data_IF_326002952423
#
_entry.id   IF_326002952423
#
_cell.length_a   1.000
_cell.length_b   1.000
_cell.length_c   1.000
_cell.angle_alpha   90.00
_cell.angle_beta   90.00
_cell.angle_gamma   90.00
#
_symmetry.space_group_name_H-M   'P 1'
#
loop_
_entity.id
_entity.type
_entity.pdbx_description
1 polymer ?
#
# COMPACT_ATOMS: atom_id res chain seq x y z
N UNK A 1 -36.84 15.36 -13.83
CA UNK A 1 -36.95 14.01 -13.11
C UNK A 1 -37.05 13.30 -12.28
N UNK A 2 -37.60 13.85 -11.19
CA UNK A 2 -37.21 13.09 -9.93
C UNK A 2 -36.85 11.73 -9.70
N UNK A 3 -35.80 11.49 -9.03
CA UNK A 3 -35.54 9.80 -9.21
C UNK A 3 -36.26 8.76 -8.33
N UNK A 4 -37.44 9.80 -7.71
CA UNK A 4 -38.52 8.65 -6.85
C UNK A 4 -39.44 8.36 -8.03
N UNK A 5 -39.47 8.52 -9.25
CA UNK A 5 -40.35 8.09 -10.05
C UNK A 5 -40.40 6.88 -11.34
N UNK A 6 -38.94 6.36 -10.65
CA UNK A 6 -38.09 5.34 -11.63
C UNK A 6 -37.45 4.19 -10.53
N UNK A 7 -38.09 4.26 -9.45
CA UNK A 7 -37.23 3.34 -8.55
C UNK A 7 -37.62 1.80 -9.11
N UNK A 8 -38.78 1.85 -9.16
CA UNK A 8 -39.22 0.26 -10.25
C UNK A 8 -38.14 -0.28 -11.57
N UNK A 9 -37.99 0.39 -11.93
CA UNK A 9 -36.96 0.36 -13.53
C UNK A 9 -35.63 0.39 -12.92
N UNK A 10 -35.52 1.58 -12.13
CA UNK A 10 -33.86 1.37 -11.87
C UNK A 10 -33.31 -0.26 -11.08
N UNK A 11 -34.31 -0.23 -9.98
CA UNK A 11 -34.59 -1.93 -9.72
C UNK A 11 -34.31 -3.28 -10.82
N UNK A 12 -35.30 -3.06 -11.53
CA UNK A 12 -35.28 -3.60 -12.98
C UNK A 12 -34.12 -4.05 -13.60
N UNK A 13 -33.31 -2.47 -13.91
CA UNK A 13 -32.45 -2.41 -14.78
C UNK A 13 -31.21 -3.30 -14.22
N UNK A 14 -31.18 -2.89 -12.45
CA UNK A 14 -30.19 -3.77 -12.04
C UNK A 14 -29.95 -5.23 -12.11
N UNK A 15 -31.09 -5.78 -11.85
CA UNK A 15 -31.29 -6.97 -11.99
C UNK A 15 -30.81 -7.07 -13.04
N UNK A 16 -31.58 -6.58 -14.50
CA UNK A 16 -31.20 -7.31 -15.67
C UNK A 16 -29.21 -7.40 -16.14
N UNK A 17 -29.08 -6.42 -15.42
CA UNK A 17 -27.12 -5.95 -15.62
C UNK A 17 -26.54 -6.92 -15.06
N UNK A 18 -27.24 -7.61 -13.67
CA UNK A 18 -26.76 -8.33 -12.65
C UNK A 18 -27.13 -9.54 -13.41
N UNK A 19 -28.36 -10.52 -14.25
CA UNK A 19 -28.36 -11.61 -14.52
C UNK A 19 -27.51 -11.42 -16.06
N UNK A 20 -27.25 -10.68 -16.70
CA UNK A 20 -26.31 -10.70 -18.08
C UNK A 20 -25.22 -10.62 -17.69
N UNK A 21 -24.84 -10.21 -16.85
CA UNK A 21 -23.54 -10.24 -16.48
C UNK A 21 -23.07 -11.99 -15.95
N UNK A 22 -23.58 -13.06 -15.06
CA UNK A 22 -23.95 -13.89 -14.56
C UNK A 22 -23.94 -15.11 -15.97
N UNK A 23 -24.65 -14.55 -16.96
CA UNK A 23 -24.74 -15.65 -18.43
C UNK A 23 -23.58 -15.02 -19.20
N UNK A 24 -23.07 -14.24 -19.31
CA UNK A 24 -22.00 -13.75 -19.80
C UNK A 24 -20.97 -15.04 -19.45
N UNK A 25 -20.27 -14.47 -18.30
CA UNK A 25 -19.14 -14.81 -17.72
C UNK A 25 -19.23 -16.66 -17.45
N UNK A 26 -20.45 -17.46 -17.67
CA UNK A 26 -20.70 -18.40 -17.90
C UNK A 26 -19.87 -19.21 -19.24
N UNK A 27 -19.79 -18.58 -20.60
CA UNK A 27 -19.33 -18.74 -21.74
C UNK A 27 -18.03 -17.97 -21.85
N UNK A 28 -18.24 -16.93 -21.31
CA UNK A 28 -16.82 -16.05 -21.80
C UNK A 28 -15.45 -15.79 -20.24
N UNK A 29 -14.13 -16.14 -20.85
CA UNK A 29 -12.96 -15.93 -20.42
C UNK A 29 -13.04 -14.17 -19.56
N UNK A 30 -12.35 -14.10 -18.10
CA UNK A 30 -12.04 -15.21 -17.42
C UNK A 30 -12.96 -15.76 -16.80
N UNK A 31 -13.04 -17.24 -16.60
CA UNK A 31 -14.12 -17.60 -15.79
C UNK A 31 -13.96 -18.09 -13.99
N UNK A 32 -12.86 -17.26 -13.66
CA UNK A 32 -12.39 -17.04 -12.38
C UNK A 32 -11.03 -16.41 -12.16
N UNK A 33 -10.76 -15.96 -11.07
CA UNK A 33 -9.38 -15.35 -10.58
C UNK A 33 -9.39 -16.16 -9.54
N UNK A 34 -8.03 -16.36 -8.84
CA UNK A 34 -7.39 -17.36 -7.97
C UNK A 34 -5.93 -16.46 -7.49
N UNK A 35 -6.51 -16.21 -6.24
CA UNK A 35 -5.38 -15.32 -5.33
C UNK A 35 -5.26 -16.63 -4.53
N UNK A 36 -3.75 -17.03 -5.12
CA UNK A 36 -2.93 -17.60 -4.08
C UNK A 36 -2.44 -17.09 -2.63
N UNK A 37 -2.55 -18.33 -1.44
CA UNK A 37 -2.43 -18.14 -0.29
C UNK A 37 -0.88 -17.90 0.35
N UNK A 38 -0.24 -18.66 -0.85
CA UNK A 38 1.89 -18.61 -1.20
C UNK A 38 1.84 -17.90 -1.99
N UNK A 39 2.11 -17.04 -1.14
CA UNK A 39 3.08 -15.50 -2.42
C UNK A 39 3.77 -14.61 -0.99
N UNK A 40 4.50 -14.40 -1.58
CA UNK A 40 5.42 -13.20 -0.88
C UNK A 40 4.17 -12.37 0.85
N UNK A 41 2.89 -11.71 0.43
CA UNK A 41 2.94 -10.77 1.18
C UNK A 41 1.07 -11.87 1.14
N UNK A 42 0.89 -12.14 2.13
CA UNK A 42 -0.28 -13.07 2.12
C UNK A 42 -1.35 -11.86 3.12
N UNK A 43 -0.70 -11.40 4.19
CA UNK A 43 -1.80 -10.45 4.73
C UNK A 43 -2.34 -9.44 3.59
N UNK A 44 -1.52 -8.68 2.92
CA UNK A 44 -1.80 -7.98 1.81
C UNK A 44 -2.84 -8.37 1.01
N UNK A 45 -2.40 -10.01 0.31
CA UNK A 45 -3.90 -10.81 -0.56
C UNK A 45 -5.25 -10.91 0.19
N UNK A 46 -5.27 -10.94 1.81
CA UNK A 46 -6.23 -10.95 2.66
C UNK A 46 -7.03 -9.97 2.99
N UNK A 47 -6.16 -8.49 2.80
CA UNK A 47 -6.71 -7.35 2.62
C UNK A 47 -7.68 -7.06 1.19
N UNK A 48 -7.09 -7.33 -0.14
CA UNK A 48 -7.68 -7.57 -1.47
C UNK A 48 -8.63 -8.03 -1.46
N UNK A 49 -8.59 -9.52 -0.68
CA UNK A 49 -10.23 -10.28 -0.66
C UNK A 49 -10.98 -9.95 0.63
N UNK A 50 -10.78 -9.38 1.40
CA UNK A 50 -11.62 -8.23 2.01
C UNK A 50 -12.39 -7.40 1.37
N UNK A 51 -11.35 -6.62 0.66
CA UNK A 51 -12.40 -5.56 -0.22
C UNK A 51 -13.02 -5.63 -1.16
N UNK A 52 -12.32 -7.15 -1.76
CA UNK A 52 -13.49 -7.27 -3.06
C UNK A 52 -14.86 -7.40 -2.06
N UNK A 53 -14.50 -8.56 -0.73
CA UNK A 53 -16.03 -8.78 0.01
C UNK A 53 -16.66 -7.77 0.22
N UNK A 54 -16.25 -6.33 0.67
CA UNK A 54 -16.85 -4.90 0.95
C UNK A 54 -17.67 -4.45 -0.45
N UNK A 55 -16.63 -5.02 -1.54
CA UNK A 55 -17.74 -4.18 -2.35
C UNK A 55 -18.83 -5.22 -3.35
N UNK A 56 -19.55 -6.38 -2.07
CA UNK A 56 -20.54 -6.89 -2.91
C UNK A 56 -19.59 -8.26 -3.79
N UNK A 57 -18.33 -7.95 -3.80
CA UNK A 57 -18.01 -9.62 -4.89
C UNK A 57 -17.65 -10.69 -4.09
N UNK A 58 -17.82 -11.60 -4.72
CA UNK A 58 -18.51 -13.21 -3.96
C UNK A 58 -17.44 -13.71 -4.40
N UNK A 59 -16.91 -14.39 -2.66
CA UNK A 59 -15.12 -15.12 -2.84
C UNK A 59 -15.45 -16.00 -2.27
N UNK A 60 -14.76 -17.17 -2.70
CA UNK A 60 -14.83 -18.37 -2.52
C UNK A 60 -13.94 -19.63 -2.17
N UNK A 61 -13.84 -20.33 -0.96
CA UNK A 61 -12.30 -20.88 -0.47
C UNK A 61 -12.52 -22.35 -0.71
N UNK A 62 -11.02 -22.46 -1.45
CA UNK A 62 -10.96 -24.10 -2.07
C UNK A 62 -11.14 -25.11 -0.81
N UNK A 63 -12.30 -26.07 -0.77
CA UNK A 63 -11.97 -26.84 0.81
C UNK A 63 -10.71 -28.22 0.45
N UNK A 64 -10.34 -28.02 -1.04
CA UNK A 64 -9.48 -29.11 -1.57
C UNK A 64 -8.30 -28.73 -2.23
N UNK A 65 -7.37 -28.81 -2.83
CA UNK A 65 -6.54 -28.80 -3.61
C UNK A 65 -6.97 -29.20 -5.06
N UNK A 66 -6.60 -28.20 -6.02
CA UNK A 66 -6.80 -28.66 -7.02
C UNK A 66 -5.70 -27.38 -8.23
N UNK A 67 -6.22 -28.01 -9.26
CA UNK A 67 -5.29 -27.84 -10.17
C UNK A 67 -5.90 -26.69 -11.40
N UNK A 68 -5.14 -25.24 -11.77
CA UNK A 68 -5.66 -24.46 -12.53
C UNK A 68 -4.28 -23.57 -13.51
N UNK A 69 -4.76 -23.73 -14.50
CA UNK A 69 -3.48 -22.80 -15.58
C UNK A 69 -1.82 -23.75 -15.30
N UNK A 70 -1.68 -24.83 -15.06
CA UNK A 70 -0.51 -25.68 -14.90
C UNK A 70 -0.38 -25.37 -13.68
N UNK A 71 -0.82 -25.13 -12.56
CA UNK A 71 -0.19 -24.97 -10.94
C UNK A 71 -1.51 -25.37 -10.14
N UNK A 72 -0.72 -25.93 -9.18
CA UNK A 72 -1.67 -26.65 -8.24
C UNK A 72 -1.59 -25.82 -6.82
N UNK A 73 -2.84 -25.52 -6.46
CA UNK A 73 -3.59 -24.79 -5.57
C UNK A 73 -3.48 -25.62 -4.26
N UNK A 74 -3.49 -25.32 -2.97
CA UNK A 74 -3.15 -25.55 -1.84
C UNK A 74 -4.97 -25.64 -1.23
N UNK A 75 -6.09 -26.50 -0.43
CA UNK A 75 -6.36 -25.85 0.44
C UNK A 75 -6.61 -24.79 0.94
N UNK A 76 -7.75 -23.57 1.52
CA UNK A 76 -7.54 -22.48 1.52
C UNK A 76 -7.48 -21.51 0.45
N UNK A 77 -7.51 -21.86 -0.66
CA UNK A 77 -7.24 -20.75 -1.84
C UNK A 77 -8.18 -20.30 -2.29
N UNK A 78 -8.02 -18.89 -2.50
CA UNK A 78 -9.50 -17.74 -2.59
C UNK A 78 -9.46 -17.96 -4.30
N UNK A 79 -10.80 -18.15 -4.71
CA UNK A 79 -11.40 -17.93 -5.52
C UNK A 79 -12.60 -17.33 -5.98
N UNK A 80 -12.45 -16.08 -7.18
CA UNK A 80 -13.77 -15.42 -7.07
C UNK A 80 -14.10 -15.84 -8.42
N UNK A 81 -15.32 -16.67 -8.85
CA UNK A 81 -15.76 -17.00 -9.39
C UNK A 81 -16.54 -15.82 -10.73
N UNK A 82 -16.42 -16.09 -11.78
CA UNK A 82 -17.45 -14.52 -12.37
C UNK A 82 -17.73 -14.82 -13.39
N UNK A 83 -19.26 -15.58 -12.61
CA UNK A 83 -20.37 -15.81 -12.90
C UNK A 83 -20.97 -15.28 -12.23
N UNK A 84 -20.76 -13.94 -11.67
CA UNK A 84 -21.62 -13.24 -10.30
C UNK A 84 -21.98 -11.85 -11.00
N UNK A 85 -22.88 -11.39 -10.33
CA UNK A 85 -23.63 -10.11 -10.56
C UNK A 85 -22.44 -8.71 -10.52
N UNK A 86 -21.17 -8.95 -10.10
CA UNK A 86 -20.34 -7.95 -10.08
C UNK A 86 -18.88 -8.20 -10.66
N UNK A 87 -18.86 -9.35 -11.99
CA UNK A 87 -17.70 -9.08 -12.70
C UNK A 87 -17.19 -8.49 -13.33
N UNK A 88 -17.95 -7.51 -13.54
CA UNK A 88 -17.36 -6.33 -14.31
C UNK A 88 -16.51 -5.22 -13.66
N UNK A 89 -16.61 -5.48 -12.05
CA UNK A 89 -16.02 -4.82 -11.28
C UNK A 89 -14.61 -5.66 -11.28
N UNK A 90 -14.55 -6.76 -10.70
CA UNK A 90 -13.75 -7.20 -10.45
C UNK A 90 -12.59 -7.45 -12.08
N UNK A 91 -12.98 -7.63 -13.50
CA UNK A 91 -12.29 -7.18 -14.54
C UNK A 91 -11.93 -6.08 -14.55
N UNK A 92 -12.31 -4.84 -14.03
CA UNK A 92 -11.75 -3.69 -14.03
C UNK A 92 -10.59 -3.48 -13.06
N UNK A 93 -10.88 -3.35 -11.94
CA UNK A 93 -10.02 -3.75 -11.44
C UNK A 93 -8.73 -4.95 -11.53
N UNK A 94 -8.95 -5.93 -11.65
CA UNK A 94 -7.64 -6.85 -11.85
C UNK A 94 -7.01 -7.00 -13.36
N UNK A 95 -7.63 -6.04 -14.30
CA UNK A 95 -7.21 -6.34 -15.68
C UNK A 95 -5.93 -5.46 -15.94
N UNK A 96 -5.16 -5.75 -16.43
CA UNK A 96 -3.99 -4.64 -16.81
C UNK A 96 -4.46 -3.43 -17.94
N UNK A 97 -4.70 -2.42 -17.31
CA UNK A 97 -5.34 -1.11 -17.98
C UNK A 97 -4.87 -0.88 -19.10
N UNK A 98 -5.16 -0.21 -20.54
CA UNK A 98 -5.23 0.49 -21.45
C UNK A 98 -5.29 1.76 -21.85
N UNK A 99 -4.66 2.64 -21.49
CA UNK A 99 -5.31 3.62 -22.06
C UNK A 99 -4.93 4.14 -23.36
N UNK A 100 -5.86 4.69 -24.38
CA UNK A 100 -5.21 5.01 -26.06
C UNK A 100 -4.38 6.44 -25.99
N UNK A 101 -3.79 6.23 -26.98
CA UNK A 101 -3.18 7.63 -26.80
C UNK A 101 -4.38 8.48 -28.00
N UNK A 102 -5.06 9.22 -26.40
CA UNK A 102 -5.97 10.14 -26.98
C UNK A 102 -5.76 11.27 -27.23
N UNK A 103 -5.43 11.92 -28.49
CA UNK A 103 -5.38 13.31 -28.89
C UNK A 103 -6.72 13.89 -29.31
N UNK A 104 -7.00 15.70 -29.42
CA UNK A 104 -7.56 16.39 -29.71
C UNK A 104 -6.96 16.10 -31.49
N UNK A 105 -6.05 16.62 -31.98
CA UNK A 105 -5.09 15.98 -33.37
C UNK A 105 -3.81 15.79 -33.09
N UNK A 106 -3.46 15.14 -34.03
CA UNK A 106 -1.85 14.33 -34.29
C UNK A 106 -0.89 15.28 -33.92
N UNK A 107 -0.81 16.42 -33.68
CA UNK A 107 -0.24 17.48 -33.03
C UNK A 107 -0.49 17.77 -31.91
N UNK A 108 -1.32 17.45 -31.22
CA UNK A 108 -1.81 17.94 -29.62
C UNK A 108 -0.76 17.62 -28.65
N UNK A 109 -1.09 17.91 -27.49
CA UNK A 109 0.04 16.67 -26.39
C UNK A 109 -1.51 15.83 -26.50
N UNK A 110 -1.44 14.76 -25.84
CA UNK A 110 -2.29 13.57 -24.96
C UNK A 110 -3.21 14.27 -24.30
N UNK A 111 -4.37 13.65 -23.56
CA UNK A 111 -4.93 13.98 -23.33
C UNK A 111 -4.90 13.13 -21.73
N UNK A 112 -4.89 13.79 -21.11
CA UNK A 112 -4.47 12.81 -19.69
C UNK A 112 -5.34 12.18 -19.27
N UNK A 113 -4.91 10.93 -18.57
CA UNK A 113 -6.57 10.12 -17.81
C UNK A 113 -6.70 10.93 -16.93
N UNK A 114 -7.67 11.36 -16.61
CA UNK A 114 -8.57 12.07 -15.18
C UNK A 114 -8.99 10.53 -14.92
N UNK A 115 -8.41 10.16 -13.75
CA UNK A 115 -9.25 9.16 -12.87
C UNK A 115 -9.40 7.72 -13.52
N UNK A 116 -8.68 7.18 -14.11
CA UNK A 116 -9.58 6.34 -15.17
C UNK A 116 -8.33 5.06 -15.43
N UNK A 117 -7.15 5.49 -14.62
CA UNK A 117 -6.00 4.78 -15.48
C UNK A 117 -5.47 4.37 -13.61
N UNK A 118 -4.78 2.90 -13.48
CA UNK A 118 -4.05 2.42 -12.69
C UNK A 118 -4.82 2.32 -11.57
N UNK A 119 -6.15 1.41 -11.24
CA UNK A 119 -6.71 0.53 -10.91
C UNK A 119 -6.75 -0.69 -11.21
N UNK A 120 -5.70 -0.73 -11.26
CA UNK A 120 -5.22 -2.80 -11.01
C UNK A 120 -4.66 -3.04 -9.72
N UNK A 121 -5.60 -3.38 -8.87
CA UNK A 121 -5.27 -3.81 -7.76
C UNK A 121 -4.43 -4.46 -6.91
N UNK A 122 -4.41 -5.99 -7.39
CA UNK A 122 -3.18 -7.01 -7.64
C UNK A 122 -2.06 -6.17 -7.74
N UNK A 123 -1.54 -5.12 -9.18
CA UNK A 123 -0.47 -4.95 -9.40
C UNK A 123 -0.06 -3.83 -7.92
N UNK A 124 -0.81 -2.97 -7.83
CA UNK A 124 -0.75 -1.94 -6.88
C UNK A 124 -0.23 -2.43 -5.02
N UNK A 125 -0.86 -3.56 -5.30
CA UNK A 125 -0.52 -4.18 -3.78
C UNK A 125 0.51 -5.26 -3.64
N UNK A 126 0.81 -5.67 -4.92
CA UNK A 126 1.89 -6.63 -4.77
C UNK A 126 1.54 -8.13 -4.71
N UNK A 127 -0.07 -8.09 -5.08
CA UNK A 127 -0.67 -9.11 -4.48
C UNK A 127 -0.70 -10.32 -6.25
N UNK A 128 -0.46 -11.85 -6.28
CA UNK A 128 -0.66 -12.32 -7.68
C UNK A 128 -1.41 -12.81 -7.46
N UNK A 129 -2.28 -12.62 -8.53
CA UNK A 129 -3.82 -13.48 -8.87
C UNK A 129 -3.91 -13.82 -10.39
N UNK A 130 -4.41 -15.06 -10.34
CA UNK A 130 -4.29 -16.09 -11.55
C UNK A 130 -5.67 -16.05 -11.95
N UNK A 131 -5.39 -15.72 -13.65
CA UNK A 131 -7.11 -15.48 -14.16
C UNK A 131 -7.49 -17.13 -14.81
N UNK A 132 -8.14 -18.12 -14.69
CA UNK A 132 -8.67 -18.98 -15.06
C UNK A 132 -9.45 -18.90 -16.22
N UNK A 133 -8.34 -19.58 -17.47
CA UNK A 133 -9.42 -19.03 -18.56
C UNK A 133 -10.13 -20.12 -19.19
N UNK A 134 -10.56 -21.62 -18.18
CA UNK A 134 -11.01 -22.79 -19.05
C UNK A 134 -12.11 -22.93 -18.26
N UNK A 135 -13.66 -23.15 -18.10
CA UNK A 135 -14.68 -23.29 -17.31
C UNK A 135 -14.50 -23.79 -16.68
N UNK A 136 -15.37 -23.46 -15.07
CA UNK A 136 -15.18 -24.03 -14.31
C UNK A 136 -15.87 -25.45 -13.74
N UNK A 137 -15.78 -26.54 -13.71
CA UNK A 137 -16.63 -28.25 -13.78
C UNK A 137 -17.17 -27.72 -12.56
N UNK A 138 -18.20 -28.77 -12.63
CA UNK A 138 -19.21 -28.71 -11.41
C UNK A 138 -18.48 -29.45 -10.19
N UNK A 139 -17.95 -30.55 -10.57
CA UNK A 139 -16.34 -31.11 -9.41
C UNK A 139 -15.77 -30.25 -8.91
N UNK A 140 -15.53 -28.88 -9.59
CA UNK A 140 -14.49 -27.75 -8.86
C UNK A 140 -15.36 -27.08 -8.18
N UNK A 141 -16.40 -26.52 -8.61
CA UNK A 141 -17.52 -25.67 -7.67
C UNK A 141 -17.65 -26.12 -6.65
N UNK A 142 -18.13 -28.05 -6.34
CA UNK A 142 -18.23 -28.44 -5.74
C UNK A 142 -17.01 -28.39 -4.20
N UNK A 143 -16.20 -28.08 -4.29
CA UNK A 143 -15.10 -28.24 -3.53
C UNK A 143 -14.70 -26.79 -3.01
N UNK A 144 -15.52 -25.57 -3.67
CA UNK A 144 -15.69 -24.45 -3.30
C UNK A 144 -16.69 -23.75 -2.50
N UNK A 145 -16.28 -23.08 -1.08
CA UNK A 145 -17.21 -22.90 -0.20
C UNK A 145 -17.76 -21.34 -0.53
N UNK A 146 -18.24 -20.80 -0.33
CA UNK A 146 -18.40 -19.17 -0.49
C UNK A 146 -18.68 -18.81 0.66
N UNK A 147 -17.51 -17.63 0.97
CA UNK A 147 -17.20 -16.89 2.29
C UNK A 147 -18.41 -16.16 2.73
N UNK A 148 -19.34 -16.33 3.86
CA UNK A 148 -20.10 -14.84 4.21
C UNK A 148 -19.49 -13.79 4.77
N UNK A 149 -18.39 -14.18 5.41
CA UNK A 149 -17.47 -13.37 6.21
C UNK A 149 -16.30 -13.93 6.41
N UNK A 150 -15.19 -12.51 5.85
CA UNK A 150 -13.94 -12.89 5.54
C UNK A 150 -13.39 -12.82 6.95
N UNK A 151 -12.40 -13.50 7.26
CA UNK A 151 -11.83 -13.61 8.24
C UNK A 151 -10.02 -14.14 7.56
N UNK A 152 -9.01 -13.01 7.67
CA UNK A 152 -7.83 -13.09 7.58
C UNK A 152 -7.36 -14.23 8.12
N UNK A 153 -6.43 -15.28 7.38
CA UNK A 153 -5.71 -16.56 8.11
C UNK A 153 -4.71 -15.66 9.01
N UNK A 154 -5.26 -16.53 10.30
CA UNK A 154 -4.59 -16.54 11.39
C UNK A 154 -3.22 -16.75 11.35
N UNK A 155 -2.19 -15.90 11.64
CA UNK A 155 -0.83 -16.09 12.01
C UNK A 155 0.06 -17.30 13.10
N UNK A 156 1.19 -17.01 13.58
CA UNK A 156 1.53 -18.38 14.75
C UNK A 156 3.11 -17.70 15.05
N UNK A 157 3.06 -18.21 16.63
CA UNK A 157 4.43 -18.14 16.74
C UNK A 157 4.77 -19.75 17.29
N UNK A 158 5.52 -20.14 15.64
CA UNK A 158 6.06 -21.33 16.05
C UNK A 158 7.43 -21.28 16.52
N UNK A 159 8.35 -23.00 17.20
CA UNK A 159 8.99 -22.79 17.33
C UNK A 159 9.19 -23.01 19.00
N UNK A 160 10.86 -22.68 19.48
CA UNK A 160 11.09 -22.76 21.18
C UNK A 160 12.22 -21.67 21.70
N UNK A 161 11.86 -20.85 22.68
CA UNK A 161 12.60 -20.05 22.53
C UNK A 161 12.00 -18.21 22.84
N UNK A 162 13.20 -17.63 23.30
CA UNK A 162 12.42 -16.35 23.90
C UNK A 162 13.47 -14.75 23.05
N UNK A 163 13.21 -15.34 21.90
CA UNK A 163 13.82 -14.65 20.67
C UNK A 163 13.33 -15.07 19.70
N UNK A 164 12.77 -13.65 18.37
CA UNK A 164 11.35 -14.06 17.72
C UNK A 164 12.37 -13.90 16.51
N UNK A 165 12.22 -14.37 14.97
CA UNK A 165 12.50 -14.07 13.82
C UNK A 165 11.30 -13.85 12.67
N UNK A 166 11.24 -13.27 12.16
CA UNK A 166 10.16 -12.41 11.54
C UNK A 166 10.67 -12.11 9.90
N UNK A 167 10.16 -12.33 9.16
CA UNK A 167 10.29 -12.16 7.77
C UNK A 167 9.94 -10.17 7.31
N UNK A 168 10.76 -9.71 7.14
CA UNK A 168 10.91 -8.40 6.58
C UNK A 168 9.71 -7.76 4.76
N UNK A 169 9.61 -9.21 4.43
CA UNK A 169 8.78 -9.33 3.00
C UNK A 169 7.59 -8.79 3.38
N UNK A 170 6.35 -9.22 4.03
CA UNK A 170 5.43 -8.44 3.97
C UNK A 170 5.49 -7.01 4.16
N UNK A 171 4.17 -6.18 4.23
CA UNK A 171 3.85 -4.52 5.03
C UNK A 171 3.88 -4.85 6.31
N UNK A 172 2.58 -5.59 6.31
CA UNK A 172 2.38 -5.73 8.10
C UNK A 172 3.41 -6.43 9.12
N UNK A 173 4.74 -6.72 8.76
CA UNK A 173 5.64 -7.07 9.37
C UNK A 173 6.15 -5.75 10.15
N UNK A 174 6.47 -4.99 9.46
CA UNK A 174 6.60 -3.06 10.23
C UNK A 174 5.45 -2.60 11.12
N UNK A 175 4.27 -3.17 10.78
CA UNK A 175 3.10 -3.19 11.51
C UNK A 175 3.32 -3.10 13.31
N UNK A 176 4.29 -5.06 12.82
CA UNK A 176 3.89 -6.15 13.63
C UNK A 176 5.40 -5.34 14.43
N UNK A 177 6.00 -4.98 14.03
CA UNK A 177 7.38 -4.51 14.67
C UNK A 177 7.16 -3.26 15.85
N UNK A 178 6.62 -2.41 15.42
CA UNK A 178 6.32 -1.08 15.80
C UNK A 178 5.16 -1.76 17.37
N UNK A 179 3.86 -2.55 16.88
CA UNK A 179 3.53 -2.61 17.95
C UNK A 179 4.38 -3.60 19.19
N UNK A 180 5.33 -4.34 18.55
CA UNK A 180 6.30 -4.87 19.39
C UNK A 180 7.34 -3.67 20.45
N UNK A 181 7.00 -2.47 19.76
CA UNK A 181 8.21 -1.71 20.50
C UNK A 181 7.19 -0.47 21.20
N UNK A 182 6.06 -0.92 21.05
CA UNK A 182 4.99 0.09 21.60
C UNK A 182 4.35 -0.93 22.78
N UNK A 183 5.03 -2.19 23.08
CA UNK A 183 4.55 -3.27 23.95
C UNK A 183 5.82 -3.07 25.04
N UNK A 184 6.85 -2.38 24.71
CA UNK A 184 8.22 -2.49 25.52
C UNK A 184 9.44 -3.64 25.23
N UNK A 185 8.89 -4.29 23.83
CA UNK A 185 9.82 -5.09 23.13
C UNK A 185 11.08 -4.39 23.04
N UNK A 186 11.98 -5.28 22.30
CA UNK A 186 13.14 -4.86 21.53
C UNK A 186 13.20 -5.80 20.06
N UNK A 187 13.30 -4.43 19.72
CA UNK A 187 13.52 -4.88 17.47
C UNK A 187 14.95 -4.41 17.37
N UNK A 188 15.84 -6.11 16.39
CA UNK A 188 16.51 -5.40 15.20
C UNK A 188 16.59 -5.65 14.19
N UNK A 189 17.51 -6.09 13.52
CA UNK A 189 17.44 -6.60 12.14
C UNK A 189 19.02 -7.18 11.68
N UNK A 190 18.53 -8.23 11.38
CA UNK A 190 19.93 -9.44 11.22
C UNK A 190 20.41 -9.22 9.96
N UNK A 191 21.96 -8.84 9.80
CA UNK A 191 22.53 -8.18 8.89
C UNK A 191 23.11 -9.48 7.83
N UNK A 192 23.22 -10.85 8.62
CA UNK A 192 23.23 -12.27 7.93
C UNK A 192 22.46 -12.98 7.51
N UNK A 193 22.55 -13.60 6.57
CA UNK A 193 21.50 -14.76 6.05
C UNK A 193 20.50 -15.05 7.36
N UNK A 194 19.20 -15.28 7.27
CA UNK A 194 18.47 -16.00 8.40
C UNK A 194 17.57 -16.47 7.88
N UNK A 195 17.07 -17.73 8.65
CA UNK A 195 15.99 -18.63 8.17
C UNK A 195 14.68 -18.10 9.04
N UNK A 196 13.98 -17.38 8.57
CA UNK A 196 12.48 -17.40 9.08
C UNK A 196 11.37 -18.28 8.74
N UNK A 197 10.35 -17.69 9.18
CA UNK A 197 9.08 -18.68 8.16
C UNK A 197 9.06 -18.80 7.15
N UNK A 198 9.08 -17.07 5.92
CA UNK A 198 8.76 -17.34 4.88
C UNK A 198 10.25 -17.50 3.85
N UNK A 199 11.43 -18.24 4.29
CA UNK A 199 12.62 -18.69 4.25
C UNK A 199 13.68 -17.73 4.79
N UNK A 200 15.10 -17.83 3.79
CA UNK A 200 16.18 -17.32 4.71
C UNK A 200 16.30 -15.82 3.84
N UNK A 201 16.71 -14.92 4.46
CA UNK A 201 16.97 -13.50 3.93
C UNK A 201 17.91 -12.89 5.02
N UNK A 202 18.57 -12.34 4.03
CA UNK A 202 19.04 -11.19 4.68
C UNK A 202 18.31 -9.91 5.45
N UNK A 203 18.33 -9.25 6.37
CA UNK A 203 17.51 -8.15 6.83
C UNK A 203 16.38 -8.61 7.56
N UNK A 204 16.14 -10.42 8.12
CA UNK A 204 15.07 -10.56 8.90
C UNK A 204 14.74 -9.84 10.13
N UNK A 205 13.69 -9.41 10.60
CA UNK A 205 13.39 -8.79 11.88
C UNK A 205 13.82 -9.77 13.24
N UNK A 206 14.57 -8.62 14.03
CA UNK A 206 14.81 -9.72 15.26
C UNK A 206 13.68 -8.96 16.47
N UNK A 207 12.96 -9.96 16.60
CA UNK A 207 11.98 -9.51 18.22
C UNK A 207 12.46 -10.49 19.51
N UNK A 208 12.75 -9.73 20.63
CA UNK A 208 12.60 -10.37 21.88
C UNK A 208 11.52 -9.23 22.97
N UNK A 209 12.72 -9.41 24.29
CA UNK A 209 11.70 -8.70 25.32
C UNK A 209 10.27 -8.74 25.56
N UNK A 210 9.47 -9.36 24.85
CA UNK A 210 7.97 -9.47 24.24
C UNK A 210 7.76 -11.18 25.28
N UNK A 211 6.27 -10.89 25.80
CA UNK A 211 5.16 -12.29 26.39
C UNK A 211 5.27 -12.88 25.06
N UNK A 212 5.61 -14.21 25.05
CA UNK A 212 4.80 -14.70 24.13
C UNK A 212 3.55 -14.78 23.85
N UNK A 213 3.19 -14.73 24.78
CA UNK A 213 1.46 -15.15 24.31
C UNK A 213 0.75 -13.77 23.59
N UNK A 214 1.12 -12.72 24.51
CA UNK A 214 0.90 -11.05 23.50
C UNK A 214 1.57 -11.27 22.02
N UNK A 215 2.52 -12.08 21.89
CA UNK A 215 3.21 -12.03 20.53
C UNK A 215 2.19 -12.59 19.16
N UNK A 216 2.05 -13.83 20.07
CA UNK A 216 0.72 -14.39 19.68
C UNK A 216 -0.32 -14.40 18.90
N UNK A 217 -1.15 -13.28 19.94
CA UNK A 217 -1.89 -12.13 19.83
C UNK A 217 -1.60 -11.71 18.56
N UNK A 218 -0.55 -10.57 18.73
CA UNK A 218 -0.46 -9.83 17.64
C UNK A 218 0.26 -10.89 16.54
N UNK A 219 0.66 -11.50 16.26
CA UNK A 219 1.30 -12.29 15.00
C UNK A 219 -0.27 -12.70 14.58
N UNK A 220 -1.25 -13.49 15.16
CA UNK A 220 -2.60 -13.84 14.90
C UNK A 220 -3.63 -12.32 13.86
N UNK A 221 -3.50 -11.55 14.97
CA UNK A 221 -4.19 -10.19 14.27
C UNK A 221 -3.58 -10.15 12.94
N UNK A 222 -2.26 -10.12 12.48
CA UNK A 222 -1.43 -9.45 11.47
C UNK A 222 -1.32 -10.48 10.40
N UNK A 223 -1.90 -11.64 10.52
CA UNK A 223 -1.87 -12.88 9.93
C UNK A 223 -0.38 -12.88 9.34
N UNK A 224 0.30 -13.43 10.42
CA UNK A 224 1.93 -13.22 9.97
C UNK A 224 2.73 -14.72 11.00
N UNK A 225 3.04 -15.31 9.97
CA UNK A 225 3.98 -16.75 11.30
C UNK A 225 5.41 -15.99 11.42
N UNK A 226 5.73 -16.54 12.76
CA UNK A 226 7.12 -16.12 13.47
C UNK A 226 7.72 -17.03 14.36
N UNK A 227 9.14 -17.02 13.82
CA UNK A 227 9.90 -18.08 14.37
C UNK A 227 10.51 -17.88 15.83
N UNK A 228 10.11 -18.91 16.93
CA UNK A 228 11.02 -18.39 18.13
C UNK A 228 12.17 -19.72 17.55
N UNK A 229 13.32 -18.71 18.15
CA UNK A 229 14.91 -19.45 18.52
C UNK A 229 15.52 -18.94 19.96
N UNK A 230 16.49 -19.85 20.63
CA UNK A 230 16.92 -19.89 21.58
C UNK A 230 18.00 -18.50 21.65
N UNK A 231 18.79 -18.39 20.91
CA UNK A 231 19.10 -16.91 20.45
C UNK A 231 19.54 -16.00 19.20
N UNK A 232 19.24 -14.88 19.47
CA UNK A 232 19.64 -13.46 18.69
C UNK A 232 20.49 -14.16 17.41
N UNK A 233 20.46 -13.85 16.22
CA UNK A 233 21.92 -13.87 15.11
C UNK A 233 22.89 -12.94 15.63
N UNK A 234 24.12 -13.75 15.62
CA UNK A 234 25.46 -13.37 16.20
C UNK A 234 25.14 -11.48 15.37
N UNK A 235 24.89 -11.34 14.22
CA UNK A 235 24.84 -9.66 13.55
C UNK A 235 23.95 -9.22 13.20
N UNK A 236 23.61 -9.35 14.55
CA UNK A 236 21.46 -8.17 14.92
C UNK A 236 22.36 -6.69 14.64
N UNK A 237 21.49 -5.52 14.46
CA UNK A 237 21.31 -4.27 14.70
C UNK A 237 20.57 -3.88 15.16
N UNK A 238 20.29 -3.45 16.48
CA UNK A 238 19.39 -2.88 17.19
C UNK A 238 18.29 -1.53 16.65
N UNK A 239 17.37 -1.76 16.66
CA UNK A 239 16.76 -0.33 16.39
C UNK A 239 15.76 0.23 16.89
N UNK A 240 15.40 1.41 17.26
CA UNK A 240 14.53 2.49 17.88
C UNK A 240 13.15 2.54 17.77
N UNK A 241 12.45 2.74 17.61
CA UNK A 241 11.41 3.86 17.74
C UNK A 241 11.70 5.00 16.55
N UNK A 242 11.64 4.90 15.45
CA UNK A 242 11.63 6.25 14.81
C UNK A 242 10.74 7.46 15.13
N UNK A 243 11.66 8.00 15.09
CA UNK A 243 10.90 10.15 15.36
C UNK A 243 10.60 10.54 14.09
N UNK A 244 9.46 10.31 13.79
CA UNK A 244 9.31 10.81 12.58
C UNK A 244 8.41 12.22 12.79
N UNK A 245 8.73 13.11 11.97
CA UNK A 245 8.29 14.30 11.47
C UNK A 245 7.64 14.52 10.11
N UNK A 246 6.42 14.87 10.11
CA UNK A 246 5.11 14.59 8.60
C UNK A 246 5.03 16.67 8.66
N UNK A 247 5.42 17.44 7.21
CA UNK A 247 5.21 18.14 7.59
C UNK A 247 4.00 18.70 6.86
N UNK A 248 3.41 19.44 7.20
CA UNK A 248 1.92 19.64 7.33
C UNK A 248 1.92 21.48 7.19
N UNK A 249 1.95 21.83 5.60
CA UNK A 249 1.78 23.56 5.16
C UNK A 249 0.62 23.67 6.01
N UNK A 250 0.39 24.67 5.41
CA UNK A 250 -1.17 25.49 6.05
C UNK A 250 -1.81 25.86 4.51
N UNK A 251 -1.41 25.21 3.68
CA UNK A 251 -1.98 25.07 1.99
C UNK A 251 -2.18 23.63 2.44
N UNK A 252 -3.36 23.33 2.24
CA UNK A 252 -4.00 22.28 2.21
C UNK A 252 -3.30 20.98 1.31
N UNK A 253 -3.30 19.80 1.63
CA UNK A 253 -1.97 18.89 0.55
C UNK A 253 -3.18 17.28 1.09
N UNK A 254 -3.39 17.19 0.20
CA UNK A 254 -4.51 15.84 0.31
C UNK A 254 -3.78 14.56 0.93
N UNK A 255 -2.29 14.65 0.25
CA UNK A 255 -1.29 13.48 0.05
C UNK A 255 -0.67 13.24 1.48
N UNK A 256 -0.92 14.54 2.31
CA UNK A 256 -0.17 15.00 3.68
C UNK A 256 -1.21 14.11 4.52
N UNK A 257 -2.23 13.65 4.04
CA UNK A 257 -3.62 13.47 4.84
C UNK A 257 -3.36 11.74 4.79
N UNK A 258 -3.44 11.25 3.35
CA UNK A 258 -2.92 10.07 3.25
C UNK A 258 -1.96 9.43 4.05
N UNK A 259 -0.59 9.76 3.73
CA UNK A 259 0.50 9.44 3.89
C UNK A 259 0.17 9.84 5.72
N UNK A 260 -0.20 10.57 6.43
CA UNK A 260 -0.44 10.15 8.12
C UNK A 260 -0.87 9.31 8.41
N UNK A 261 -2.57 9.14 7.34
CA UNK A 261 -2.97 7.86 7.30
C UNK A 261 -2.76 6.30 7.73
N UNK A 262 -1.59 6.36 6.51
CA UNK A 262 -0.87 5.41 6.83
C UNK A 262 -0.16 5.11 7.77
N UNK A 263 0.84 6.13 7.54
CA UNK A 263 2.01 6.06 9.08
C UNK A 263 0.74 5.67 10.43
N UNK A 264 -0.36 6.21 10.91
CA UNK A 264 -1.54 5.53 12.25
C UNK A 264 -1.70 4.08 11.84
N UNK A 265 -1.88 3.74 11.02
CA UNK A 265 -2.46 2.62 10.10
C UNK A 265 -1.16 1.25 10.42
N UNK A 266 0.23 1.80 10.50
CA UNK A 266 1.34 0.84 10.67
C UNK A 266 1.42 1.46 12.33
N UNK A 267 0.89 2.11 12.99
CA UNK A 267 1.41 2.27 14.60
C UNK A 267 2.66 3.36 14.35
N UNK A 268 3.35 4.42 13.49
CA UNK A 268 4.43 5.06 13.27
C UNK A 268 3.67 6.03 14.36
N UNK A 269 4.49 6.87 15.25
CA UNK A 269 3.97 8.12 16.57
C UNK A 269 4.68 9.32 15.10
N UNK A 270 4.15 9.81 14.38
CA UNK A 270 4.34 11.08 13.06
C UNK A 270 3.99 12.04 13.88
N UNK A 271 4.95 13.12 14.08
CA UNK A 271 4.13 14.02 14.77
C UNK A 271 4.38 15.13 13.47
N UNK A 272 3.15 15.93 13.72
CA UNK A 272 3.06 17.63 12.86
C UNK A 272 4.43 18.46 12.91
N UNK A 273 5.13 18.86 11.75
CA UNK A 273 5.47 19.95 11.32
C UNK A 273 4.74 21.06 10.34
N UNK A 274 5.12 21.88 11.43
CA UNK A 274 4.48 23.41 10.48
C UNK A 274 5.38 24.09 10.28
N UNK A 275 5.39 25.19 9.24
CA UNK A 275 6.45 26.05 8.69
C UNK A 275 7.02 26.72 9.96
N UNK A 276 6.75 27.07 11.35
CA UNK A 276 7.31 27.46 12.16
C UNK A 276 8.23 26.34 12.85
N UNK A 277 8.25 25.24 12.98
CA UNK A 277 8.79 24.25 13.59
C UNK A 277 9.94 23.69 12.85
N UNK A 278 9.60 23.91 11.29
CA UNK A 278 11.19 23.95 10.47
C UNK A 278 12.37 24.62 10.63
N UNK A 279 11.75 26.53 10.62
CA UNK A 279 12.05 27.42 10.36
C UNK A 279 12.93 27.56 11.90
N UNK A 280 12.48 27.10 12.87
CA UNK A 280 12.85 27.39 14.14
C UNK A 280 14.71 25.94 14.43
N UNK A 281 14.51 25.21 13.01
CA UNK A 281 15.71 24.31 13.16
C UNK A 281 16.03 23.42 14.52
N UNK A 282 16.99 23.09 14.82
CA UNK A 282 17.28 22.05 15.48
C UNK A 282 16.76 20.76 15.39
N UNK A 283 16.57 20.19 14.23
CA UNK A 283 15.65 19.48 13.13
C UNK A 283 15.93 17.68 13.93
N UNK A 284 17.42 17.86 14.10
CA UNK A 284 17.98 16.07 14.24
C UNK A 284 17.53 15.94 15.91
N UNK A 285 17.49 16.60 16.95
CA UNK A 285 17.45 16.47 18.09
C UNK A 285 15.97 15.79 18.07
N UNK A 286 15.14 16.43 17.62
CA UNK A 286 13.62 16.07 17.55
C UNK A 286 13.35 14.70 16.68
N UNK A 287 14.00 14.42 15.62
CA UNK A 287 13.24 13.56 14.52
C UNK A 287 14.45 12.95 14.08
N UNK A 288 14.51 11.90 13.43
CA UNK A 288 15.19 10.64 12.80
C UNK A 288 15.27 10.57 11.46
N UNK A 289 13.55 10.93 11.09
CA UNK A 289 13.31 11.52 9.28
C UNK A 289 11.98 12.20 9.69
N UNK A 290 12.33 13.17 8.39
CA UNK A 290 11.38 14.24 8.09
C UNK A 290 10.78 13.75 7.03
N UNK A 291 9.17 13.62 6.76
CA UNK A 291 8.45 13.28 5.27
C UNK A 291 7.83 14.98 4.87
N UNK A 292 8.34 15.03 3.48
CA UNK A 292 7.54 15.68 2.78
C UNK A 292 6.36 15.51 1.84
N UNK A 293 5.59 15.56 2.01
CA UNK A 293 4.32 15.00 1.20
C UNK A 293 4.54 15.96 -0.34
N UNK A 294 3.91 15.02 -1.21
CA UNK A 294 3.72 15.57 -2.43
C UNK A 294 3.01 17.33 -2.63
N UNK A 295 3.69 18.13 -2.86
CA UNK A 295 3.31 19.77 -2.77
C UNK A 295 4.07 20.38 -3.71
N UNK A 296 3.59 21.29 -4.54
CA UNK A 296 4.46 22.27 -5.25
C UNK A 296 5.43 23.05 -4.54
N UNK A 297 7.15 23.11 -5.00
CA UNK A 297 8.26 23.82 -4.11
C UNK A 297 7.30 25.32 -3.81
N UNK A 298 7.18 26.25 -4.89
CA UNK A 298 7.11 27.67 -4.48
C UNK A 298 5.51 27.40 -2.95
N UNK A 299 4.61 26.49 -2.87
CA UNK A 299 4.15 26.42 -2.57
C UNK A 299 4.57 26.19 -0.56
N UNK A 300 5.52 24.92 -1.12
CA UNK A 300 6.17 24.98 -0.17
C UNK A 300 6.89 26.29 0.98
N UNK A 301 7.93 26.80 -0.07
CA UNK A 301 8.79 28.10 0.43
C UNK A 301 7.73 29.01 0.56
N UNK A 302 6.54 29.45 0.15
CA UNK A 302 6.26 30.99 0.35
C UNK A 302 4.88 30.78 0.83
N UNK A 303 3.93 29.56 0.40
CA UNK A 303 2.42 29.07 1.18
C UNK A 303 1.74 30.06 0.99
N UNK A 304 0.67 30.55 1.71
CA UNK A 304 -0.34 31.52 1.65
C UNK A 304 0.65 33.19 1.16
N UNK A 305 -0.12 33.75 0.38
CA UNK A 305 0.63 35.16 0.52
C UNK A 305 -0.52 36.32 1.24
N UNK A 306 0.78 37.01 1.90
CA UNK A 306 0.27 38.16 3.05
C UNK A 306 -1.44 38.60 2.67
N UNK A 307 -1.76 38.83 3.25
CA UNK A 307 -3.34 39.22 3.42
C UNK A 307 -4.52 38.55 2.81
N UNK A 308 -4.11 37.49 2.06
CA UNK A 308 -5.12 36.03 1.65
C UNK A 308 -5.70 35.45 2.93
N UNK A 309 -4.90 35.16 4.15
CA UNK A 309 -5.21 34.63 4.87
C UNK A 309 -5.03 35.09 6.48
N UNK A 310 -5.33 34.80 7.88
CA UNK A 310 -5.03 35.70 9.08
C UNK A 310 -3.99 35.16 9.13
N UNK A 311 -2.91 36.14 9.54
CA UNK A 311 -1.67 35.97 9.75
C UNK A 311 -0.93 34.98 10.34
N UNK A 312 -1.34 34.20 10.95
CA UNK A 312 -0.94 32.80 11.38
C UNK A 312 -0.34 31.69 10.52
N UNK A 313 -1.21 32.06 9.69
CA UNK A 313 -1.45 31.12 8.14
C UNK A 313 -1.00 31.03 7.17
N UNK A 314 0.00 32.56 7.12
CA UNK A 314 0.38 33.15 6.00
C UNK A 314 1.71 32.82 5.93
N UNK A 315 2.30 32.75 4.48
CA UNK A 315 3.82 31.83 4.63
C UNK A 315 3.72 30.36 4.26
N UNK A 316 5.53 30.07 4.00
CA UNK A 316 5.57 28.49 3.81
C UNK A 316 7.23 28.63 4.63
N UNK A 317 7.93 27.88 4.76
CA UNK A 317 8.90 27.09 5.12
C UNK A 317 10.33 28.04 4.75
N UNK A 318 9.87 29.00 3.85
CA UNK A 318 11.16 29.70 2.91
C UNK A 318 12.48 29.37 3.34
N UNK A 319 13.34 30.32 3.27
CA UNK A 319 15.23 30.23 2.94
C UNK A 319 15.84 29.37 4.24
N UNK A 320 14.91 29.98 5.72
CA UNK A 320 15.55 29.64 6.92
C UNK A 320 15.13 27.92 6.97
N UNK A 321 14.07 27.96 6.60
CA UNK A 321 13.60 26.07 7.06
C UNK A 321 14.13 25.57 5.62
N UNK A 322 14.87 26.08 4.36
CA UNK A 322 15.46 25.09 3.65
C UNK A 322 16.74 24.72 4.32
N UNK A 323 17.27 26.17 4.47
CA UNK A 323 19.29 26.25 5.15
C UNK A 323 18.67 24.60 6.95
N UNK A 324 17.53 24.74 7.45
CA UNK A 324 17.04 24.19 8.62
C UNK A 324 17.02 22.60 8.23
N UNK A 325 16.15 22.38 6.70
CA UNK A 325 16.29 21.08 6.21
C UNK A 325 17.45 20.15 5.72
N UNK A 326 18.20 21.74 4.91
CA UNK A 326 19.81 21.31 4.47
C UNK A 326 20.52 20.54 6.03
N UNK A 327 20.57 21.30 6.76
CA UNK A 327 21.40 21.19 7.68
C UNK A 327 21.17 19.55 8.75
N UNK A 328 19.51 19.39 8.68
CA UNK A 328 18.97 18.16 9.13
C UNK A 328 19.42 16.76 8.15
N UNK A 329 19.84 16.96 7.39
CA UNK A 329 20.08 15.92 6.19
C UNK A 329 21.53 15.53 6.68
N UNK A 330 22.42 17.03 6.35
CA UNK A 330 23.89 17.07 6.60
C UNK A 330 24.09 16.42 8.33
N UNK A 331 23.27 16.73 9.22
CA UNK A 331 23.67 15.82 9.85
C UNK A 331 22.99 14.68 10.58
N UNK A 332 22.87 14.18 9.12
CA UNK A 332 22.56 12.40 9.66
C UNK A 332 21.34 12.10 9.56
N UNK A 333 20.01 13.04 9.51
CA UNK A 333 18.61 12.54 9.25
C UNK A 333 18.28 12.57 8.04
N UNK A 334 17.29 11.82 8.02
CA UNK A 334 16.63 11.39 6.64
C UNK A 334 15.14 12.01 6.22
N UNK A 335 15.79 12.52 5.08
CA UNK A 335 14.30 13.57 4.26
C UNK A 335 13.92 12.68 3.60
N UNK A 336 12.71 12.58 3.14
CA UNK A 336 11.84 11.99 2.35
C UNK A 336 10.92 12.85 1.74
N UNK A 337 11.11 12.83 0.48
CA UNK A 337 9.95 13.83 -0.52
C UNK A 337 9.67 13.13 -1.24
N UNK A 338 8.23 13.56 -1.53
CA UNK A 338 6.96 12.43 -2.18
C UNK A 338 6.89 13.73 -3.51
N UNK A 339 7.06 12.82 -4.99
CA UNK A 339 6.78 13.18 -5.87
C UNK A 339 7.24 15.04 -5.85
N UNK A 340 6.34 16.50 -6.31
CA UNK A 340 7.04 16.93 -6.63
C UNK A 340 7.83 18.14 -5.53
N UNK A 341 7.36 17.55 -4.28
CA UNK A 341 8.59 18.05 -3.07
C UNK A 341 10.12 17.42 -3.20
N UNK A 342 10.31 16.41 -4.03
CA UNK A 342 11.70 15.83 -4.38
C UNK A 342 12.29 17.06 -5.57
N UNK A 343 11.61 17.94 -5.86
CA UNK A 343 12.01 18.73 -6.65
C UNK A 343 12.74 19.80 -6.16
N UNK A 344 11.56 20.44 -4.92
CA UNK A 344 12.72 21.02 -4.00
C UNK A 344 13.99 20.74 -3.53
N UNK A 345 13.93 19.36 -3.36
CA UNK A 345 14.91 18.85 -2.03
C UNK A 345 16.44 19.02 -3.65
N UNK A 346 15.89 18.54 -4.49
CA UNK A 346 16.62 18.73 -6.19
C UNK A 346 17.49 20.09 -6.05
N UNK A 347 16.50 21.36 -6.05
CA UNK A 347 16.90 22.32 -6.41
C UNK A 347 17.91 23.05 -4.98
N UNK A 348 17.39 22.94 -4.21
CA UNK A 348 17.74 23.76 -3.00
C UNK A 348 19.06 23.15 -1.82
N UNK A 349 19.09 21.64 -1.86
CA UNK A 349 20.17 21.02 -1.29
C UNK A 349 21.39 20.57 -1.78
N UNK A 350 21.70 20.93 -3.20
CA UNK A 350 22.95 20.71 -3.89
C UNK A 350 23.08 19.27 -4.48
N UNK A 351 22.08 18.87 -4.55
CA UNK A 351 22.04 16.82 -4.78
C UNK A 351 22.94 17.04 -5.62
N UNK A 352 23.69 15.99 -6.32
CA UNK A 352 24.16 15.34 -7.74
C UNK A 352 23.19 14.82 -8.53
N UNK A 353 22.05 14.69 -8.12
CA UNK A 353 21.29 14.75 -9.12
C UNK A 353 20.46 16.03 -10.25
N UNK A 354 20.17 15.48 -11.34
CA UNK A 354 19.54 16.72 -11.72
C UNK A 354 17.83 15.78 -12.55
N UNK A 355 16.81 16.71 -12.81
CA UNK A 355 16.03 16.32 -13.39
C UNK A 355 16.05 16.16 -14.67
N UNK A 356 15.56 14.88 -15.24
CA UNK A 356 16.07 14.92 -17.22
C UNK A 356 15.02 15.57 -17.81
N UNK A 357 13.49 15.27 -17.57
CA UNK A 357 12.33 16.12 -17.69
C UNK A 357 12.49 17.85 -17.63
N UNK A 358 13.13 18.43 -17.06
CA UNK A 358 13.15 19.47 -16.83
C UNK A 358 12.45 20.55 -17.96
N UNK A 359 12.13 21.42 -18.45
CA UNK A 359 11.97 21.84 -19.18
C UNK A 359 10.81 21.54 -20.63
N UNK A 360 11.26 19.71 -20.64
CA UNK A 360 10.29 19.13 -21.85
C UNK A 360 8.79 20.03 -21.36
N UNK A 361 8.27 19.62 -22.82
CA UNK A 361 6.18 19.33 -22.90
C UNK A 361 5.90 18.26 -22.45
N UNK A 362 4.56 18.08 -22.28
CA UNK A 362 3.72 17.01 -21.69
C UNK A 362 3.74 16.13 -23.78
N UNK A 363 4.04 17.21 -24.40
CA UNK A 363 3.85 16.69 -25.93
C UNK A 363 5.48 15.89 -26.36
N UNK A 364 6.23 16.41 -25.32
CA UNK A 364 7.51 15.30 -25.75
C UNK A 364 7.90 14.12 -24.68
N UNK A 365 7.15 14.46 -23.45
CA UNK A 365 7.50 13.12 -22.91
C UNK A 365 5.90 13.16 -21.62
N UNK A 366 5.55 12.18 -21.26
CA UNK A 366 4.08 12.04 -20.78
C UNK A 366 3.87 10.77 -20.24
N UNK A 367 4.07 10.57 -18.97
CA UNK A 367 4.03 8.99 -18.43
C UNK A 367 2.25 9.24 -16.99
N UNK A 368 1.67 9.84 -17.09
CA UNK A 368 0.50 9.80 -16.04
C UNK A 368 -0.11 8.84 -15.76
N UNK A 369 -0.39 8.12 -14.92
CA UNK A 369 -1.39 7.14 -14.16
C UNK A 369 -0.90 5.72 -14.70
N UNK A 370 -0.09 5.46 -14.70
CA UNK A 370 0.77 4.40 -15.01
C UNK A 370 1.18 3.56 -13.95
N UNK A 371 0.82 2.35 -13.49
CA UNK A 371 1.60 1.41 -12.75
C UNK A 371 2.91 1.05 -13.37
N UNK A 372 4.32 1.33 -12.60
CA UNK A 372 5.84 1.38 -13.16
C UNK A 372 6.19 0.15 -12.29
N UNK A 373 6.61 -1.10 -12.56
CA UNK A 373 7.27 -2.43 -12.18
C UNK A 373 8.80 -2.54 -12.35
#
# INVERSE_FOLDING_TARGET
MCIRDSHEELLYNRYQAARDNVERFKKEEPFAYVVSREQRDLPEAATLVQKLMINGIEVHEATKAFHANGRQYPAGTWVVLMDQPFSPLVKELFEPQRYPDFRETPNSPPKLPYDVTGWTLPMQMGVQVAPVLQPVGATDRAALERLEKFTAPAGSVNGAGSVYLLSHKANASFKLLNEVLANGGHVGFATSETETADGSESGAIVLSGIERGKLDGLSKENSLTVKAVAAAPKDTVNVKKARIGLYRAWVPAIDEGWTRWILEQFKFDAVTLRNGDIQAGNLRDKFDAIVLPDGNPDTILNGFGPGSVPGEYVGGIGEFGVMALREFVLSGGTLIAFNNASRLAIDELGLPVKNVLAGLKDEEFFCSGCLLR
#
